data_IF_153722369128
#
_entry.id   IF_153722369128
#
_cell.length_a   1.000
_cell.length_b   1.000
_cell.length_c   1.000
_cell.angle_alpha   90.00
_cell.angle_beta   90.00
_cell.angle_gamma   90.00
#
_symmetry.space_group_name_H-M   'P 1'
#
loop_
_entity.id
_entity.type
_entity.pdbx_description
1 polymer ?
#
# COMPACT_ATOMS: atom_id res chain seq x y z
N UNK A 1 0.14 8.80 -22.23
CA UNK A 1 0.82 9.57 -20.77
C UNK A 1 0.63 9.27 -20.12
N UNK A 2 2.07 9.20 -19.25
CA UNK A 2 1.63 8.47 -17.60
C UNK A 2 2.63 9.67 -16.77
N UNK A 3 2.18 10.18 -15.84
CA UNK A 3 2.66 10.99 -15.17
C UNK A 3 2.80 10.52 -13.79
N UNK A 4 3.75 10.71 -13.10
CA UNK A 4 4.41 9.91 -11.37
C UNK A 4 4.07 11.10 -10.50
N UNK A 5 3.75 10.89 -9.07
CA UNK A 5 3.68 11.44 -8.24
C UNK A 5 4.31 10.99 -6.75
N UNK A 6 5.12 11.88 -6.01
CA UNK A 6 5.62 11.09 -4.73
C UNK A 6 5.09 11.93 -3.87
N UNK A 7 4.49 10.99 -2.97
CA UNK A 7 3.92 11.44 -1.16
C UNK A 7 5.06 11.28 0.02
N UNK A 8 5.29 12.11 0.73
CA UNK A 8 6.59 11.71 1.56
C UNK A 8 5.67 10.93 2.81
N UNK A 9 4.52 11.65 3.39
CA UNK A 9 3.77 11.34 4.05
C UNK A 9 3.34 10.32 4.13
N UNK A 10 3.07 9.34 3.01
CA UNK A 10 2.78 8.09 3.41
C UNK A 10 4.47 7.14 2.35
N UNK A 11 5.33 7.77 1.93
CA UNK A 11 6.16 7.13 1.23
C UNK A 11 5.53 6.49 0.18
N UNK A 12 4.80 6.83 -0.91
CA UNK A 12 4.55 6.01 -1.75
C UNK A 12 4.36 6.49 -3.06
N UNK A 13 5.43 6.24 -4.22
CA UNK A 13 4.59 6.56 -5.16
C UNK A 13 3.76 5.94 -6.36
N UNK A 14 2.59 6.99 -6.96
CA UNK A 14 1.84 6.80 -7.47
C UNK A 14 2.03 7.01 -9.18
N UNK A 15 1.32 6.10 -10.01
CA UNK A 15 1.41 6.65 -11.69
C UNK A 15 -0.01 6.55 -11.86
N UNK A 16 -0.30 7.81 -12.95
CA UNK A 16 -1.44 8.26 -13.43
C UNK A 16 -1.53 7.84 -14.78
N UNK A 17 -2.18 7.28 -15.63
CA UNK A 17 -1.96 6.74 -16.78
C UNK A 17 -3.11 7.49 -17.01
N UNK A 18 -2.94 8.20 -18.75
CA UNK A 18 -4.25 9.20 -19.38
C UNK A 18 -5.28 7.96 -19.68
N UNK A 19 -4.36 6.69 -20.40
CA UNK A 19 -5.27 5.34 -20.75
C UNK A 19 -5.02 4.51 -20.16
N UNK A 20 -5.89 3.42 -20.95
CA UNK A 20 -5.44 1.97 -20.27
C UNK A 20 -4.24 1.44 -20.89
N UNK A 21 -3.35 0.98 -19.79
CA UNK A 21 -1.70 0.67 -20.75
C UNK A 21 -1.91 -0.65 -21.57
N UNK A 22 -0.61 -0.73 -22.78
CA UNK A 22 -0.28 -1.84 -23.00
C UNK A 22 0.08 -3.29 -21.99
N UNK A 23 -0.29 -4.22 -22.28
CA UNK A 23 0.00 -5.52 -21.35
C UNK A 23 1.40 -5.40 -21.08
N UNK A 24 2.29 -4.85 -22.03
CA UNK A 24 3.81 -4.87 -21.44
C UNK A 24 4.19 -4.28 -20.37
N UNK A 25 4.10 -2.71 -20.31
CA UNK A 25 3.86 -1.62 -19.52
C UNK A 25 3.20 -2.31 -18.17
N UNK A 26 1.83 -2.74 -18.41
CA UNK A 26 1.25 -3.42 -17.44
C UNK A 26 1.73 -4.24 -16.00
N UNK A 27 2.67 -5.58 -17.61
CA UNK A 27 3.11 -6.49 -16.40
C UNK A 27 4.62 -6.02 -15.88
N UNK A 28 5.14 -5.21 -16.41
CA UNK A 28 6.17 -4.02 -15.96
C UNK A 28 5.73 -3.61 -14.51
N UNK A 29 4.68 -2.66 -14.75
CA UNK A 29 3.96 -1.81 -13.44
C UNK A 29 3.78 -2.87 -12.50
N UNK A 30 3.04 -4.05 -12.84
CA UNK A 30 2.49 -4.94 -12.05
C UNK A 30 4.25 -5.56 -11.12
N UNK A 31 4.95 -6.39 -12.25
CA UNK A 31 6.22 -6.80 -11.91
C UNK A 31 7.08 -6.22 -10.68
N UNK A 32 6.89 -4.45 -10.74
CA UNK A 32 7.45 -3.64 -9.83
C UNK A 32 6.82 -3.46 -8.20
N UNK A 33 5.51 -4.07 -8.51
CA UNK A 33 4.59 -4.39 -7.09
C UNK A 33 3.95 -2.77 -6.80
N UNK A 34 3.53 -2.39 -8.02
CA UNK A 34 2.26 -1.23 -8.38
C UNK A 34 1.14 -2.19 -8.02
N UNK A 35 -0.06 -1.25 -7.93
CA UNK A 35 -1.61 -1.86 -7.57
C UNK A 35 -2.27 -0.96 -7.89
N UNK A 36 -3.10 -1.24 -9.06
CA UNK A 36 -4.25 -0.65 -9.13
C UNK A 36 -5.30 -0.34 -8.54
N UNK A 37 -5.74 0.66 -8.64
CA UNK A 37 -6.65 1.13 -7.69
C UNK A 37 -7.78 1.93 -8.10
N UNK A 38 -9.05 1.02 -8.63
CA UNK A 38 -9.59 0.95 -10.19
C UNK A 38 -11.13 2.86 -9.55
N UNK A 39 -10.96 3.02 -8.39
CA UNK A 39 -11.54 4.18 -7.81
C UNK A 39 -10.74 5.36 -7.79
N UNK A 40 -9.47 5.08 -7.92
CA UNK A 40 -8.59 7.00 -8.12
C UNK A 40 -8.06 6.48 -9.52
N UNK A 41 -8.15 5.56 -10.35
CA UNK A 41 -7.82 5.32 -11.93
C UNK A 41 -6.54 5.32 -11.80
N UNK A 42 -5.95 4.97 -10.72
CA UNK A 42 -3.83 5.29 -10.67
C UNK A 42 -3.42 3.29 -10.11
N UNK A 43 -2.15 3.31 -10.22
CA UNK A 43 -1.56 2.76 -9.49
C UNK A 43 -0.41 3.51 -8.56
N UNK A 44 -0.50 2.94 -7.48
CA UNK A 44 0.05 3.05 -5.79
C UNK A 44 1.01 1.94 -6.06
N UNK A 45 2.31 2.29 -5.41
CA UNK A 45 3.49 1.19 -4.88
C UNK A 45 3.07 1.10 -3.78
N UNK A 46 3.49 0.00 -2.71
CA UNK A 46 2.86 -0.01 -1.03
C UNK A 46 4.07 0.33 -0.67
N UNK A 47 5.55 0.73 -0.72
CA UNK A 47 6.47 1.42 -0.34
C UNK A 47 7.57 1.88 -1.34
N UNK A 48 8.10 3.27 -1.11
CA UNK A 48 9.27 3.53 -2.02
C UNK A 48 10.54 2.92 -2.06
N UNK A 49 10.75 2.41 -3.16
CA UNK A 49 12.05 1.78 -3.47
C UNK A 49 12.41 2.28 -4.76
N UNK A 50 13.91 2.50 -4.79
CA UNK A 50 14.96 2.52 -5.70
C UNK A 50 14.21 2.51 -7.42
N UNK A 51 14.27 1.05 -7.31
CA UNK A 51 13.30 0.32 -8.69
C UNK A 51 11.96 0.92 -9.16
N UNK A 52 11.43 0.97 -8.17
CA UNK A 52 10.21 1.77 -8.14
C UNK A 52 9.92 3.03 -8.27
N UNK A 53 10.86 4.00 -8.42
CA UNK A 53 11.42 4.93 -8.84
C UNK A 53 11.65 5.07 -10.16
N UNK A 54 13.00 4.22 -10.29
CA UNK A 54 13.60 4.19 -11.89
C UNK A 54 12.98 3.92 -13.00
N UNK A 55 11.75 2.99 -12.60
CA UNK A 55 10.55 2.65 -13.61
C UNK A 55 9.73 3.57 -13.57
N UNK A 56 9.04 4.51 -12.57
CA UNK A 56 8.90 5.65 -12.93
C UNK A 56 9.44 7.14 -13.17
N UNK A 57 10.37 7.24 -13.27
CA UNK A 57 10.77 8.38 -14.26
C UNK A 57 10.64 7.76 -15.59
N UNK A 58 11.30 6.40 -16.17
CA UNK A 58 11.22 5.28 -17.29
C UNK A 58 10.10 6.18 -18.08
N UNK A 59 8.66 5.86 -17.19
CA UNK A 59 7.44 6.10 -17.55
C UNK A 59 7.09 7.43 -17.75
N UNK A 60 7.27 8.20 -16.74
CA UNK A 60 6.83 9.90 -16.81
C UNK A 60 7.47 10.84 -16.84
N UNK A 61 8.90 10.28 -17.37
CA UNK A 61 10.14 11.43 -17.07
C UNK A 61 10.85 11.93 -16.42
N UNK A 62 9.40 12.48 -15.02
CA UNK A 62 9.65 12.96 -14.19
C UNK A 62 8.60 12.73 -13.04
N UNK A 63 8.40 12.61 -11.69
CA UNK A 63 8.12 12.43 -10.21
C UNK A 63 7.77 13.70 -9.61
N UNK A 64 6.88 14.56 -9.93
CA UNK A 64 6.44 15.15 -8.68
C UNK A 64 5.64 15.32 -7.55
N UNK A 65 5.76 16.24 -6.69
CA UNK A 65 5.00 16.14 -5.52
C UNK A 65 3.70 15.84 -5.53
N UNK A 66 3.35 14.71 -4.80
CA UNK A 66 2.08 14.65 -4.73
C UNK A 66 0.79 16.10 -3.98
N UNK A 67 -0.30 16.51 -4.50
CA UNK A 67 -0.81 17.33 -4.93
C UNK A 67 -1.90 17.30 -2.91
N UNK A 68 -2.80 16.19 -3.36
CA UNK A 68 -3.12 15.60 -2.32
C UNK A 68 -2.55 15.08 -1.09
N UNK A 69 -2.77 16.13 0.15
CA UNK A 69 -2.50 15.48 1.15
C UNK A 69 -2.84 13.95 1.58
N UNK A 70 -2.77 12.66 2.71
CA UNK A 70 -3.53 11.85 3.41
C UNK A 70 -4.72 12.09 4.09
N UNK A 71 -4.79 13.41 4.97
CA UNK A 71 -5.80 14.28 5.10
C UNK A 71 -6.84 14.00 4.30
N UNK A 72 -7.05 14.98 3.13
CA UNK A 72 -7.61 14.98 1.99
C UNK A 72 -8.53 14.20 0.99
N UNK A 73 -7.24 12.66 1.17
CA UNK A 73 -7.65 11.84 0.42
C UNK A 73 -8.80 10.80 1.40
N UNK A 74 -8.30 11.07 2.57
CA UNK A 74 -9.01 10.27 3.53
C UNK A 74 -11.24 10.96 4.00
N UNK A 75 -10.77 12.20 3.66
CA UNK A 75 -12.16 13.05 3.67
C UNK A 75 -12.74 13.03 2.40
N UNK A 76 -12.23 12.85 1.27
CA UNK A 76 -12.86 12.55 0.04
C UNK A 76 -13.56 10.98 -0.05
N UNK A 77 -12.54 9.87 0.27
CA UNK A 77 -12.70 8.58 0.60
C UNK A 77 -14.02 8.78 1.85
N UNK A 78 -14.30 9.10 2.63
CA UNK A 78 -15.84 9.21 4.04
C UNK A 78 -16.45 9.68 3.25
N UNK A 79 -16.40 10.79 2.68
CA UNK A 79 -17.68 11.53 1.76
C UNK A 79 -17.91 10.92 1.02
N UNK A 80 -17.02 9.78 -0.12
CA UNK A 80 -17.70 9.04 -0.84
C UNK A 80 -18.72 7.56 -0.33
N UNK A 81 -18.14 7.51 0.75
CA UNK A 81 -18.79 6.45 1.49
C UNK A 81 -20.02 6.95 2.23
N UNK A 82 -20.37 7.97 2.45
CA UNK A 82 -21.46 8.44 2.95
C UNK A 82 -22.73 8.97 1.98
N UNK A 83 -22.01 9.16 0.64
CA UNK A 83 -22.69 9.37 -0.65
C UNK A 83 -23.21 7.62 -1.10
N UNK A 84 -22.86 6.47 -0.70
CA UNK A 84 -23.03 5.33 -0.90
C UNK A 84 -23.92 4.76 0.03
N UNK A 85 -24.13 5.58 1.60
CA UNK A 85 -25.11 5.39 2.55
C UNK A 85 -26.17 6.34 1.82
N UNK A 86 -26.61 7.32 1.28
CA UNK A 86 -27.35 8.02 1.41
C UNK A 86 -28.14 7.25 0.02
N UNK A 87 -27.23 6.47 -0.95
CA UNK A 87 -27.69 5.66 -2.14
C UNK A 87 -28.99 4.42 -1.43
N UNK A 88 -28.15 3.98 -0.63
CA UNK A 88 -28.74 2.56 0.09
C UNK A 88 -30.12 3.52 0.84
N UNK A 89 -30.30 4.70 1.00
CA UNK A 89 -31.39 5.29 1.89
C UNK A 89 -32.60 4.87 1.21
N UNK A 90 -32.14 6.05 -0.24
CA UNK A 90 -32.87 6.16 -0.92
C UNK A 90 -33.58 4.78 -1.43
N UNK A 91 -32.34 3.82 -2.22
CA UNK A 91 -33.09 2.43 -2.23
C UNK A 91 -34.16 1.96 -1.02
N UNK A 92 -33.89 1.85 -0.23
CA UNK A 92 -34.60 1.34 1.15
C UNK A 92 -36.21 1.87 1.19
N UNK A 93 -36.03 3.32 1.15
CA UNK A 93 -37.32 3.93 1.17
C UNK A 93 -38.09 3.80 -0.33
N UNK A 94 -37.40 3.52 -1.47
CA UNK A 94 -38.01 3.22 -2.91
C UNK A 94 -38.53 2.00 -2.78
N UNK A 95 -38.12 0.79 -2.05
CA UNK A 95 -38.71 -0.56 -1.94
C UNK A 95 -39.51 -0.72 -1.00
N UNK A 96 -39.43 0.05 -0.08
CA UNK A 96 -40.77 0.08 0.84
C UNK A 96 -41.95 0.53 0.53
N UNK A 97 -41.85 1.88 -0.24
CA UNK A 97 -43.20 2.49 -0.54
C UNK A 97 -43.50 1.18 -2.08
N UNK A 98 -42.80 0.59 -2.77
CA UNK A 98 -43.05 -0.53 -3.63
C UNK A 98 -43.70 -1.83 -2.68
N UNK A 99 -43.37 -2.28 -1.67
CA UNK A 99 -44.16 -2.57 -0.46
C UNK A 99 -44.93 -2.61 -0.18
N UNK A 100 -45.61 -1.37 0.10
CA UNK A 100 -46.70 -1.08 0.79
C UNK A 100 -47.64 -0.99 -0.39
N UNK A 101 -47.06 -0.27 -1.50
CA UNK A 101 -48.40 -0.33 -2.73
C UNK A 101 -48.56 -1.54 -3.40
N UNK A 102 -47.93 -2.55 -2.91
CA UNK A 102 -48.07 -3.92 -3.32
C UNK A 102 -49.00 -4.67 -2.20
N UNK A 103 -49.04 -4.37 -0.78
CA UNK A 103 -49.60 -4.56 0.35
C UNK A 103 -51.07 -3.85 0.12
N UNK A 104 -51.24 -2.98 -0.19
CA UNK A 104 -53.08 -2.61 -0.43
C UNK A 104 -53.72 -3.76 -1.40
N UNK A 105 -53.14 -4.49 -2.07
CA UNK A 105 -53.93 -5.50 -2.51
C UNK A 105 -54.49 -6.36 -1.26
N UNK A 106 -53.54 -6.18 -0.22
CA UNK A 106 -54.21 -7.51 1.03
C UNK A 106 -55.02 -6.51 2.34
N UNK A 107 -55.01 -5.20 2.34
CA UNK A 107 -55.46 -4.09 2.75
C UNK A 107 -56.26 -4.21 4.00
N UNK A 108 -57.37 -5.32 3.36
CA UNK A 108 -58.58 -5.52 4.59
C UNK A 108 -58.34 -7.10 5.11
N UNK A 109 -57.15 -7.60 5.27
CA UNK A 109 -56.42 -9.37 5.49
C UNK A 109 -57.51 -10.38 4.58
N UNK A 110 -58.05 -9.92 2.98
CA UNK A 110 -58.32 -11.27 2.15
C UNK A 110 -57.15 -11.95 2.24
N UNK A 111 -57.93 -13.61 2.54
CA UNK A 111 -56.96 -14.43 2.43
C UNK A 111 -56.85 -15.27 0.83
N UNK A 112 -55.76 -15.71 0.15
CA UNK A 112 -55.86 -15.83 -1.08
C UNK A 112 -56.74 -17.23 -1.11
N UNK A 113 -57.97 -16.97 -2.00
CA UNK A 113 -58.39 -18.06 -2.33
C UNK A 113 -57.99 -19.18 -3.34
N UNK A 114 -57.73 -20.26 -2.81
CA UNK A 114 -57.11 -21.50 -3.09
C UNK A 114 -57.89 -21.80 -4.48
N UNK A 115 -57.53 -22.40 -5.71
CA UNK A 115 -58.31 -23.06 -6.22
C UNK A 115 -58.98 -21.84 -7.33
N UNK A 116 -59.27 -20.62 -6.85
CA UNK A 116 -59.87 -19.66 -7.59
C UNK A 116 -58.62 -18.89 -8.69
N UNK A 117 -59.46 -18.80 -9.76
CA UNK A 117 -59.00 -18.19 -10.94
C UNK A 117 -57.88 -17.18 -10.86
N UNK A 118 -57.82 -16.37 -9.39
CA UNK A 118 -57.28 -14.65 -8.94
C UNK A 118 -56.02 -15.87 -7.81
N UNK A 119 -56.13 -16.60 -7.58
CA UNK A 119 -55.13 -17.42 -7.00
C UNK A 119 -53.66 -16.89 -7.20
N UNK A 120 -53.13 -17.16 -8.49
CA UNK A 120 -52.14 -17.41 -9.46
C UNK A 120 -51.51 -15.97 -9.44
N UNK A 121 -52.70 -14.79 -9.83
CA UNK A 121 -52.23 -13.00 -9.49
C UNK A 121 -51.97 -13.09 -8.45
N UNK A 122 -52.69 -12.89 -7.06
CA UNK A 122 -52.59 -12.77 -5.70
C UNK A 122 -51.27 -13.07 -5.10
N UNK A 123 -51.17 -14.68 -5.56
CA UNK A 123 -49.42 -15.03 -4.38
C UNK A 123 -48.03 -14.75 -5.16
N UNK A 124 -48.19 -14.15 -6.61
CA UNK A 124 -47.43 -13.54 -7.44
C UNK A 124 -47.24 -11.92 -6.56
N UNK A 125 -48.41 -11.40 -6.22
CA UNK A 125 -48.36 -9.84 -5.97
C UNK A 125 -47.59 -10.20 -4.38
N UNK A 126 -47.95 -11.07 -3.61
CA UNK A 126 -47.52 -11.31 -2.43
C UNK A 126 -46.39 -11.87 -2.32
N UNK A 127 -45.37 -12.41 -3.33
CA UNK A 127 -43.99 -12.97 -3.71
C UNK A 127 -43.35 -11.42 -3.82
N UNK A 128 -44.26 -10.55 -4.74
CA UNK A 128 -43.18 -9.18 -5.26
C UNK A 128 -43.44 -8.17 -3.73
N UNK A 129 -44.40 -8.44 -2.89
CA UNK A 129 -44.52 -7.39 -1.87
C UNK A 129 -43.55 -7.97 -1.33
N UNK A 130 -42.99 -9.39 -0.45
CA UNK A 130 -42.32 -9.79 0.54
C UNK A 130 -40.64 -9.43 -0.56
N UNK A 131 -40.40 -10.04 -1.38
CA UNK A 131 -39.02 -9.35 -2.43
C UNK A 131 -38.88 -7.92 -1.97
N UNK A 132 -39.79 -7.00 -2.16
CA UNK A 132 -39.45 -5.61 -1.90
C UNK A 132 -39.16 -5.19 -0.72
N UNK A 133 -40.07 -6.00 0.78
CA UNK A 133 -39.73 -5.79 1.65
C UNK A 133 -37.88 -6.21 2.13
N UNK A 134 -37.43 -7.46 1.66
CA UNK A 134 -36.30 -7.81 1.95
C UNK A 134 -35.63 -7.26 1.35
N UNK A 135 -35.52 -7.08 0.00
CA UNK A 135 -34.76 -5.81 -0.46
C UNK A 135 -34.48 -4.49 0.20
N UNK A 136 -35.60 -3.73 0.75
CA UNK A 136 -36.03 -2.91 1.58
C UNK A 136 -34.85 -3.10 2.92
N UNK A 137 -35.42 -4.18 3.55
CA UNK A 137 -34.20 -4.26 4.83
C UNK A 137 -32.58 -4.68 4.58
N UNK A 138 -32.58 -5.36 3.35
CA UNK A 138 -31.27 -4.96 2.91
C UNK A 138 -30.64 -3.95 2.79
N UNK A 139 -31.38 -3.12 2.10
CA UNK A 139 -30.61 -1.90 2.03
C UNK A 139 -30.44 -0.60 2.78
N UNK A 140 -31.58 -1.04 4.06
CA UNK A 140 -31.36 -0.53 5.20
C UNK A 140 -30.07 -0.56 6.26
N UNK A 141 -29.67 -2.08 6.44
CA UNK A 141 -28.78 -2.55 7.32
C UNK A 141 -27.84 -1.91 6.40
N UNK A 142 -27.57 -2.09 4.79
CA UNK A 142 -26.15 -1.63 4.29
C UNK A 142 -26.04 0.15 4.47
N UNK A 143 -27.09 1.11 5.06
CA UNK A 143 -26.60 2.32 5.27
C UNK A 143 -25.18 2.67 6.79
N UNK A 144 -25.82 2.10 7.89
CA UNK A 144 -25.11 1.85 9.00
C UNK A 144 -23.51 1.06 8.50
N UNK A 145 -23.42 0.10 7.83
CA UNK A 145 -22.21 -0.28 7.86
C UNK A 145 -21.43 0.60 6.64
N UNK A 146 -21.80 1.51 5.95
CA UNK A 146 -21.43 2.27 4.85
C UNK A 146 -20.77 3.67 5.89
N UNK A 147 -21.56 4.36 6.40
CA UNK A 147 -21.21 5.16 8.04
C UNK A 147 -20.41 4.79 8.70
N UNK A 148 -20.24 3.51 9.43
CA UNK A 148 -19.16 3.06 10.03
C UNK A 148 -17.85 2.85 9.27
N UNK A 149 -18.29 2.56 8.17
CA UNK A 149 -16.49 2.44 7.23
C UNK A 149 -16.15 4.15 6.84
N UNK A 150 -17.14 5.41 6.73
CA UNK A 150 -16.61 6.39 6.86
C UNK A 150 -16.37 6.81 7.99
N UNK A 151 -16.77 6.78 9.08
CA UNK A 151 -15.92 7.11 10.34
C UNK A 151 -14.58 6.53 10.68
N UNK A 152 -14.52 5.22 10.15
CA UNK A 152 -13.38 4.49 9.87
C UNK A 152 -11.80 5.30 9.29
N UNK A 153 -12.39 5.80 8.41
CA UNK A 153 -11.82 6.37 7.48
C UNK A 153 -11.02 7.29 7.86
N UNK A 154 -12.24 8.56 8.29
CA UNK A 154 -12.02 9.88 9.34
C UNK A 154 -10.83 9.51 10.62
N UNK A 155 -11.24 8.75 11.30
CA UNK A 155 -10.30 7.83 12.74
C UNK A 155 -9.52 7.71 12.48
N UNK A 156 -8.73 7.09 11.27
CA UNK A 156 -7.54 6.87 10.98
C UNK A 156 -6.63 8.00 10.40
N UNK A 157 -7.02 8.44 9.24
CA UNK A 157 -6.72 10.03 9.41
C UNK A 157 -6.52 10.92 10.39
N UNK A 158 -7.38 10.97 11.05
CA UNK A 158 -7.13 12.06 12.40
C UNK A 158 -5.59 11.02 13.46
N UNK A 159 -5.78 9.88 13.41
CA UNK A 159 -4.53 9.35 14.46
C UNK A 159 -3.44 9.17 13.37
N UNK A 160 -3.02 9.48 12.07
CA UNK A 160 -1.86 9.20 11.67
C UNK A 160 -1.29 11.15 11.41
N UNK A 161 -2.40 11.36 11.72
CA UNK A 161 -2.12 13.51 12.14
C UNK A 161 -2.02 13.59 13.35
N UNK A 162 -2.39 12.72 14.18
CA UNK A 162 -1.97 12.98 16.04
C UNK A 162 -0.73 13.84 16.19
N UNK A 163 -0.14 14.69 16.49
CA UNK A 163 1.09 14.49 16.57
C UNK A 163 1.98 14.37 17.72
N UNK A 164 1.66 12.96 18.25
CA UNK A 164 2.75 12.23 18.97
C UNK A 164 2.86 11.20 18.30
N UNK A 165 1.70 10.46 17.10
CA UNK A 165 2.45 9.91 16.11
C UNK A 165 3.20 10.24 14.86
N UNK A 166 3.12 10.76 14.98
CA UNK A 166 4.45 11.84 13.94
C UNK A 166 5.57 12.09 14.73
N UNK A 167 5.67 12.05 15.88
CA UNK A 167 6.84 12.39 16.88
C UNK A 167 7.18 11.36 16.61
N UNK A 168 7.02 10.32 16.98
CA UNK A 168 7.33 8.87 16.80
C UNK A 168 7.56 8.54 15.83
N UNK A 169 7.04 8.61 14.60
CA UNK A 169 7.24 8.43 12.89
C UNK A 169 8.60 9.11 13.01
N UNK A 170 8.98 10.38 13.30
CA UNK A 170 9.94 11.25 13.03
C UNK A 170 11.21 10.49 13.39
N UNK A 171 10.94 10.30 14.95
CA UNK A 171 12.04 9.40 15.77
C UNK A 171 12.78 8.30 15.14
N UNK A 172 11.36 7.31 14.52
CA UNK A 172 12.05 5.97 13.92
C UNK A 172 12.82 6.38 12.57
N UNK A 173 12.57 7.15 11.95
CA UNK A 173 13.02 7.51 10.49
C UNK A 173 14.31 8.30 10.81
N UNK A 174 14.68 9.32 11.92
CA UNK A 174 15.87 9.60 11.76
C UNK A 174 16.56 8.71 12.59
N UNK A 175 16.43 7.20 13.72
CA UNK A 175 17.01 6.27 13.92
C UNK A 175 17.36 5.39 13.08
N UNK A 176 16.74 5.00 11.54
CA UNK A 176 17.18 4.76 10.52
C UNK A 176 18.06 5.25 9.13
N UNK A 177 17.78 6.68 9.56
CA UNK A 177 18.76 7.30 9.13
C UNK A 177 19.96 7.53 9.73
N UNK A 178 20.36 7.40 10.62
CA UNK A 178 21.78 7.34 11.53
C UNK A 178 22.15 5.71 11.04
N UNK A 179 21.18 5.17 11.49
CA UNK A 179 21.81 3.79 11.39
C UNK A 179 22.65 3.72 9.86
N UNK A 180 22.01 4.15 8.99
CA UNK A 180 22.43 4.50 7.25
C UNK A 180 24.23 4.48 7.27
N UNK A 181 23.97 6.07 7.78
CA UNK A 181 24.74 6.86 7.41
C UNK A 181 26.11 5.95 8.46
N UNK A 182 25.68 5.78 9.49
CA UNK A 182 26.48 4.87 10.62
C UNK A 182 26.93 3.58 9.76
N UNK A 183 25.93 3.02 8.94
CA UNK A 183 26.74 2.13 7.77
C UNK A 183 27.72 2.46 6.83
N UNK A 184 27.61 3.21 6.00
CA UNK A 184 28.18 4.02 4.92
C UNK A 184 29.51 4.26 5.61
N UNK A 185 29.76 4.99 6.67
CA UNK A 185 30.60 5.35 7.18
C UNK A 185 31.95 4.62 7.27
N UNK A 186 31.09 3.60 7.87
CA UNK A 186 31.72 2.26 8.54
C UNK A 186 32.20 1.50 6.95
N UNK A 187 31.51 1.34 6.45
CA UNK A 187 32.33 1.10 5.04
C UNK A 187 33.42 1.69 4.34
N UNK A 188 33.30 2.99 4.34
CA UNK A 188 34.30 3.91 4.08
C UNK A 188 35.59 3.38 4.42
N UNK A 189 35.40 3.76 5.82
CA UNK A 189 36.85 3.23 7.14
C UNK A 189 37.11 1.59 6.42
N UNK A 190 36.59 0.69 6.49
CA UNK A 190 36.74 -0.25 6.47
C UNK A 190 37.58 -0.37 5.66
N UNK A 191 36.99 0.26 3.89
CA UNK A 191 37.85 0.16 3.12
C UNK A 191 39.54 0.86 2.68
N UNK A 192 39.39 1.97 3.58
CA UNK A 192 40.53 2.51 3.86
C UNK A 192 41.38 1.76 3.89
N UNK A 193 40.86 0.84 5.51
CA UNK A 193 41.86 0.01 6.50
C UNK A 193 42.43 -1.23 5.48
N UNK A 194 41.37 -1.47 4.82
CA UNK A 194 42.00 -2.53 4.34
C UNK A 194 43.26 -2.12 2.46
N UNK A 195 42.92 -1.01 2.34
CA UNK A 195 43.79 -0.79 1.33
C UNK A 195 45.13 -0.63 1.81
N UNK A 196 45.24 -0.09 3.46
CA UNK A 196 46.54 0.15 3.99
C UNK A 196 47.04 -1.31 4.17
N UNK A 197 46.98 -2.58 4.48
CA UNK A 197 46.94 -3.48 5.00
C UNK A 197 47.84 -4.84 3.73
N UNK A 198 48.74 -4.42 3.80
CA UNK A 198 49.55 -5.05 2.02
C UNK A 198 49.97 -6.75 2.63
N UNK A 199 50.41 -6.75 4.15
CA UNK A 199 51.33 -8.14 4.37
C UNK A 199 49.99 -8.91 4.89
N UNK A 200 50.25 -10.55 4.77
CA UNK A 200 49.52 -11.63 5.09
C UNK A 200 48.94 -11.72 6.51
N UNK A 201 50.30 -11.19 7.51
CA UNK A 201 50.20 -11.56 9.21
C UNK A 201 49.24 -9.88 9.60
N UNK A 202 49.09 -9.01 8.96
CA UNK A 202 48.67 -8.03 9.18
C UNK A 202 47.13 -8.15 8.74
N UNK A 203 46.91 -8.71 7.39
CA UNK A 203 45.37 -9.01 6.76
C UNK A 203 44.77 -10.09 8.00
N UNK A 204 45.49 -11.04 8.27
CA UNK A 204 45.05 -12.01 9.51
C UNK A 204 44.73 -11.52 10.11
N UNK A 205 45.17 -10.41 11.34
CA UNK A 205 45.12 -10.06 12.44
C UNK A 205 43.83 -8.85 12.21
N UNK A 206 43.37 -8.03 11.14
CA UNK A 206 42.20 -7.50 10.61
C UNK A 206 41.49 -8.70 10.74
N UNK A 207 40.92 -9.84 9.85
CA UNK A 207 39.93 -10.43 9.36
C UNK A 207 39.11 -10.93 10.99
N UNK A 208 39.60 -10.97 11.56
CA UNK A 208 38.49 -11.20 12.80
C UNK A 208 38.14 -9.56 13.98
N UNK A 209 38.18 -8.58 13.12
CA UNK A 209 37.41 -7.23 13.60
C UNK A 209 35.95 -7.49 12.75
N UNK A 210 34.92 -7.01 13.67
CA UNK A 210 33.83 -6.80 13.22
C UNK A 210 33.78 -5.40 12.80
N UNK A 211 34.45 -4.72 12.92
CA UNK A 211 34.81 -2.99 12.06
C UNK A 211 35.65 -3.27 10.59
N UNK A 212 36.13 -4.99 10.32
CA UNK A 212 36.06 -4.70 8.76
C UNK A 212 35.54 -5.08 7.73
N UNK A 213 34.19 -5.80 8.26
CA UNK A 213 33.16 -6.34 7.57
C UNK A 213 33.66 -7.78 6.71
N UNK A 214 34.48 -8.20 7.53
CA UNK A 214 35.33 -9.56 7.10
C UNK A 214 34.82 -10.94 8.36
N UNK A 215 33.70 -10.81 8.42
CA UNK A 215 32.92 -11.58 9.83
C UNK A 215 33.14 -13.14 9.49
N UNK A 216 32.92 -13.47 8.29
CA UNK A 216 32.70 -14.98 8.03
C UNK A 216 33.64 -15.49 6.96
N UNK A 217 35.23 -14.61 6.56
CA UNK A 217 36.79 -14.57 5.68
C UNK A 217 37.50 -15.22 6.95
N UNK A 218 37.40 -14.96 7.90
CA UNK A 218 38.34 -15.56 9.10
C UNK A 218 38.19 -16.94 8.82
N UNK A 219 36.98 -17.33 9.28
CA UNK A 219 37.46 -18.76 9.74
C UNK A 219 37.32 -19.70 8.11
N UNK A 220 38.02 -19.01 7.11
CA UNK A 220 37.78 -19.56 5.69
C UNK A 220 39.44 -19.50 5.65
N UNK A 221 39.90 -18.27 5.96
CA UNK A 221 41.53 -18.52 6.02
C UNK A 221 42.22 -19.40 6.99
N UNK A 222 41.63 -19.36 8.18
CA UNK A 222 42.11 -19.92 9.05
C UNK A 222 41.87 -21.77 8.67
N UNK A 223 41.10 -22.14 7.78
CA UNK A 223 40.86 -23.30 7.22
C UNK A 223 41.60 -23.60 6.65
N UNK A 224 42.43 -23.03 6.00
CA UNK A 224 42.97 -23.02 4.85
C UNK A 224 41.58 -22.96 2.96
N UNK A 225 40.74 -22.75 3.25
CA UNK A 225 39.65 -22.81 2.24
C UNK A 225 39.99 -21.03 1.00
N UNK A 226 41.03 -20.43 1.49
CA UNK A 226 41.39 -18.77 1.11
C UNK A 226 42.65 -18.43 1.58
N UNK A 227 43.10 -17.68 0.49
CA UNK A 227 44.36 -16.69 0.75
C UNK A 227 44.25 -15.51 1.53
N UNK A 228 44.76 -15.16 2.65
CA UNK A 228 44.88 -13.74 3.40
C UNK A 228 44.75 -12.84 2.10
N UNK A 229 45.17 -13.12 1.07
CA UNK A 229 44.97 -11.66 0.03
C UNK A 229 43.52 -12.16 -0.40
N UNK A 230 43.19 -12.98 -0.80
CA UNK A 230 41.69 -13.41 -1.41
C UNK A 230 40.40 -13.06 -0.47
N UNK A 231 41.08 -13.35 0.55
CA UNK A 231 39.85 -12.41 1.99
C UNK A 231 39.50 -11.48 2.02
N UNK A 232 40.95 -10.30 1.71
CA UNK A 232 40.93 -8.84 1.37
C UNK A 232 40.04 -8.21 0.76
N UNK A 233 40.55 -9.02 -0.51
CA UNK A 233 39.65 -8.78 -1.98
C UNK A 233 37.99 -8.93 -2.07
N UNK A 234 37.75 -9.83 -1.24
CA UNK A 234 36.13 -10.16 -1.05
C UNK A 234 35.79 -9.08 -0.12
N UNK A 235 36.23 -8.80 1.16
CA UNK A 235 36.03 -7.81 2.23
C UNK A 235 36.10 -6.29 1.26
N UNK A 236 36.92 -6.04 1.33
CA UNK A 236 37.22 -4.80 -0.11
C UNK A 236 35.92 -4.70 -0.92
N UNK A 237 35.92 -5.86 -1.41
CA UNK A 237 34.22 -6.08 -2.70
C UNK A 237 32.63 -5.74 -1.64
N UNK A 238 33.15 -6.51 -0.81
CA UNK A 238 31.89 -5.84 0.01
C UNK A 238 31.63 -4.78 1.16
N UNK A 239 32.44 -4.00 1.18
CA UNK A 239 32.40 -2.81 1.52
C UNK A 239 32.42 -2.14 0.70
N UNK A 240 32.62 -2.07 -0.83
CA UNK A 240 32.23 -1.21 -2.53
C UNK A 240 30.62 -1.31 -2.48
N UNK A 241 30.35 -2.72 -2.67
CA UNK A 241 29.18 -2.96 -2.68
C UNK A 241 28.02 -2.57 -1.62
N UNK A 242 28.60 -2.13 -0.24
CA UNK A 242 27.66 -0.97 0.57
C UNK A 242 27.69 -0.09 0.37
N UNK A 243 28.94 0.71 -0.17
CA UNK A 243 28.81 2.04 -0.59
C UNK A 243 28.08 2.53 -1.61
N UNK A 244 28.26 1.67 -2.57
CA UNK A 244 27.67 1.56 -4.39
C UNK A 244 26.04 1.29 -4.66
N UNK A 245 25.91 1.30 -3.09
CA UNK A 245 24.68 0.49 -2.48
C UNK A 245 23.63 1.64 -3.08
N UNK A 246 22.81 1.90 -4.38
CA UNK A 246 21.92 2.59 -4.75
C UNK A 246 20.28 3.45 -3.81
N UNK A 247 20.15 1.96 -3.25
CA UNK A 247 19.34 2.20 -1.83
C UNK A 247 19.89 2.68 -0.57
N UNK A 248 21.28 2.64 -0.10
CA UNK A 248 21.70 3.95 0.75
C UNK A 248 21.56 4.98 0.43
N UNK A 249 22.50 5.44 -0.97
CA UNK A 249 22.22 6.75 -1.70
C UNK A 249 21.66 7.20 -1.29
N UNK A 250 20.54 6.76 -1.77
CA UNK A 250 19.01 7.46 -2.55
C UNK A 250 18.25 7.64 -1.74
N UNK A 251 18.35 6.99 0.36
CA UNK A 251 17.68 7.36 1.34
C UNK A 251 18.41 8.78 2.67
N UNK A 252 19.72 8.75 2.25
CA UNK A 252 20.72 9.87 2.91
C UNK A 252 20.44 10.95 1.89
#
# INVERSE_FOLDING_TARGET
MITATYSPEDNKIRLYPSARLDDETFQRVKGAGFKWAPKQELFVAPKWSCKREDLALELAGEIEPEEMTVAERAQAKAARLDALADKRAAESSAFSRAADELSRAFEFGQPILVGHHSERKARKTQERMHNAMDKACKAHKAIGYWHYRAEGVERFANMKNDPKVRARRIKTLLAELRDFQRRLNGAHKALENWEKLTTDNLIRMALGRSEMYSFNLYSAVERGDMTPQEAREKAMAGARSIIESDNLARWI
#
